data_IF_235056819160
#
_entry.id   IF_235056819160
#
_cell.length_a   1.000
_cell.length_b   1.000
_cell.length_c   1.000
_cell.angle_alpha   90.00
_cell.angle_beta   90.00
_cell.angle_gamma   90.00
#
_symmetry.space_group_name_H-M   'P 1'
#
loop_
_entity.id
_entity.type
_entity.pdbx_description
1 polymer ?
#
# COMPACT_ATOMS: atom_id res chain seq x y z
N UNK A 1 -31.47 39.54 -27.37
CA UNK A 1 -31.18 38.36 -27.54
C UNK A 1 -30.39 38.35 -26.65
N UNK A 2 -30.38 38.22 -25.86
CA UNK A 2 -29.80 38.26 -24.25
C UNK A 2 -29.61 36.44 -24.24
N UNK A 3 -28.10 36.33 -23.95
CA UNK A 3 -27.77 34.75 -24.11
C UNK A 3 -27.49 34.89 -22.49
N UNK A 4 -28.44 34.25 -21.55
CA UNK A 4 -28.45 33.81 -20.36
C UNK A 4 -26.98 32.70 -19.95
N UNK A 5 -25.90 33.52 -20.07
CA UNK A 5 -24.64 32.05 -19.32
C UNK A 5 -25.00 31.88 -18.06
N UNK A 6 -25.84 30.52 -17.90
CA UNK A 6 -25.97 29.26 -16.72
C UNK A 6 -24.76 29.46 -16.58
N UNK A 7 -24.49 29.64 -15.31
CA UNK A 7 -22.67 29.40 -14.45
C UNK A 7 -22.60 27.94 -14.19
N UNK A 8 -21.95 27.06 -14.82
CA UNK A 8 -21.61 26.01 -14.61
C UNK A 8 -21.11 25.78 -13.76
N UNK A 9 -22.28 24.43 -12.53
CA UNK A 9 -21.92 24.17 -11.48
C UNK A 9 -20.93 23.30 -11.64
N UNK A 10 -19.40 23.39 -11.48
CA UNK A 10 -18.43 23.60 -11.43
C UNK A 10 -18.30 23.00 -9.39
N UNK A 11 -18.76 21.89 -9.34
CA UNK A 11 -19.12 21.60 -7.39
C UNK A 11 -18.02 22.18 -6.95
N UNK A 12 -18.50 23.83 -5.79
CA UNK A 12 -17.41 24.44 -5.22
C UNK A 12 -17.16 23.60 -3.86
N UNK A 13 -15.77 22.41 -4.08
CA UNK A 13 -15.44 21.74 -3.29
C UNK A 13 -14.51 23.16 -2.42
N UNK A 14 -14.74 23.40 -1.01
CA UNK A 14 -14.12 25.09 -0.60
C UNK A 14 -12.51 24.21 -0.71
N UNK A 15 -11.78 25.51 0.07
CA UNK A 15 -10.20 25.60 0.04
C UNK A 15 -10.00 24.47 1.05
N UNK A 16 -11.31 24.17 2.10
CA UNK A 16 -10.92 23.35 3.69
C UNK A 16 -11.28 22.21 3.15
N UNK A 17 -12.00 21.87 2.62
CA UNK A 17 -12.11 20.22 2.06
C UNK A 17 -11.16 19.80 1.48
N UNK A 18 -10.50 20.78 0.15
CA UNK A 18 -9.43 20.40 -0.16
C UNK A 18 -8.25 20.17 0.34
N UNK A 19 -8.10 20.83 1.13
CA UNK A 19 -6.98 20.64 2.51
C UNK A 19 -7.28 19.39 2.67
N UNK A 20 -8.60 19.15 3.74
CA UNK A 20 -8.80 17.53 4.44
C UNK A 20 -8.32 16.56 3.61
N UNK A 21 -8.47 16.39 2.42
CA UNK A 21 -8.65 15.55 1.53
C UNK A 21 -6.77 15.38 1.00
N UNK A 22 -6.34 16.75 1.32
CA UNK A 22 -4.59 16.63 0.79
C UNK A 22 -3.80 16.13 2.15
N UNK A 23 -4.85 16.20 3.09
CA UNK A 23 -4.07 15.52 4.44
C UNK A 23 -4.10 14.41 4.33
N UNK A 24 -5.54 13.47 3.59
CA UNK A 24 -5.74 12.32 3.96
C UNK A 24 -4.71 11.45 2.45
N UNK A 25 -4.96 12.13 1.45
CA UNK A 25 -4.18 11.98 0.27
C UNK A 25 -2.23 11.60 1.24
N UNK A 26 -2.35 12.48 1.78
CA UNK A 26 -0.87 12.28 1.87
C UNK A 26 -0.19 11.06 2.64
N UNK A 27 -1.22 11.45 3.84
CA UNK A 27 -0.88 9.95 4.92
C UNK A 27 -1.28 8.53 3.95
N UNK A 28 -1.71 8.36 3.08
CA UNK A 28 -1.75 7.10 2.14
C UNK A 28 -0.82 7.21 1.58
N UNK A 29 -0.64 8.51 0.69
CA UNK A 29 0.84 7.79 0.24
C UNK A 29 1.96 7.72 0.75
N UNK A 30 2.18 8.17 1.96
CA UNK A 30 3.01 7.86 3.26
C UNK A 30 3.30 6.33 3.41
N UNK A 31 2.26 6.17 3.99
CA UNK A 31 1.85 4.42 4.29
C UNK A 31 2.13 3.49 2.86
N UNK A 32 1.24 3.84 1.57
CA UNK A 32 2.23 3.28 0.63
C UNK A 32 3.62 3.03 -0.13
N UNK A 33 4.08 4.27 0.26
CA UNK A 33 5.57 4.50 0.05
C UNK A 33 6.62 3.68 0.82
N UNK A 34 5.94 3.51 2.12
CA UNK A 34 6.67 3.09 3.25
C UNK A 34 7.04 1.17 2.82
N UNK A 35 5.22 0.76 2.89
CA UNK A 35 5.02 -0.47 2.23
C UNK A 35 5.95 -1.16 0.84
N UNK A 36 5.87 0.04 -0.24
CA UNK A 36 6.77 -0.27 -1.21
C UNK A 36 8.21 -0.12 -0.93
N UNK A 37 8.87 0.29 -0.38
CA UNK A 37 10.20 0.24 0.63
C UNK A 37 10.31 -1.09 0.65
N UNK A 38 9.37 -1.49 1.76
CA UNK A 38 9.60 -2.77 2.71
C UNK A 38 9.91 -3.80 1.58
N UNK A 39 8.86 -4.00 0.68
CA UNK A 39 8.88 -5.03 -0.42
C UNK A 39 9.81 -5.02 -1.38
N UNK A 40 10.53 -3.48 -1.72
CA UNK A 40 11.06 -3.76 -2.68
C UNK A 40 12.50 -3.95 -1.87
N UNK A 41 12.52 -3.70 -0.73
CA UNK A 41 14.02 -4.10 0.30
C UNK A 41 14.21 -5.50 -0.06
N UNK A 42 13.11 -6.20 -0.14
CA UNK A 42 12.98 -7.80 0.04
C UNK A 42 13.71 -8.54 -1.49
N UNK A 43 13.19 -7.52 -2.57
CA UNK A 43 13.51 -8.12 -3.80
C UNK A 43 14.78 -7.82 -4.11
N UNK A 44 15.56 -6.50 -3.24
CA UNK A 44 17.06 -6.10 -4.16
C UNK A 44 17.68 -7.06 -2.99
N UNK A 45 17.03 -7.23 -1.71
CA UNK A 45 18.31 -8.45 -1.14
C UNK A 45 18.08 -9.97 -1.67
N UNK A 46 17.20 -10.28 -2.39
CA UNK A 46 16.78 -11.68 -3.06
C UNK A 46 18.32 -11.43 -4.43
N UNK A 47 18.11 -10.10 -5.19
CA UNK A 47 18.84 -9.77 -6.29
C UNK A 47 20.54 -10.07 -5.53
N UNK A 48 20.45 -9.08 -4.80
CA UNK A 48 21.94 -8.69 -4.25
C UNK A 48 22.65 -10.46 -3.89
N UNK A 49 21.60 -11.07 -3.35
CA UNK A 49 21.73 -12.90 -2.55
C UNK A 49 22.15 -13.37 -3.67
N UNK A 50 21.62 -13.63 -5.15
CA UNK A 50 21.49 -14.09 -6.48
C UNK A 50 23.20 -13.72 -6.89
N UNK A 51 23.22 -12.81 -6.47
CA UNK A 51 24.93 -12.15 -7.72
C UNK A 51 25.78 -12.64 -6.61
N UNK A 52 26.01 -12.96 -5.03
CA UNK A 52 26.61 -13.13 -4.44
C UNK A 52 26.57 -14.54 -4.59
N UNK A 53 25.69 -15.84 -4.59
CA UNK A 53 25.51 -17.02 -4.76
C UNK A 53 26.84 -17.63 -6.31
N UNK A 54 26.69 -16.81 -6.90
CA UNK A 54 27.23 -17.04 -8.48
C UNK A 54 28.82 -18.03 -7.89
N UNK A 55 29.58 -16.97 -6.84
CA UNK A 55 30.96 -17.45 -6.65
C UNK A 55 30.81 -19.07 -5.80
N UNK A 56 29.68 -19.47 -5.72
CA UNK A 56 29.35 -20.90 -4.72
C UNK A 56 29.44 -21.74 -5.77
N UNK A 57 30.18 -22.85 -5.02
CA UNK A 57 30.15 -24.18 -5.76
C UNK A 57 28.69 -24.87 -6.01
N UNK A 58 28.49 -25.66 -7.01
CA UNK A 58 27.26 -25.90 -7.37
C UNK A 58 26.09 -26.41 -6.23
N UNK A 59 26.79 -27.25 -5.15
CA UNK A 59 25.79 -27.48 -4.04
C UNK A 59 25.35 -26.73 -3.30
N UNK A 60 26.10 -25.63 -2.71
CA UNK A 60 26.61 -25.06 -1.65
C UNK A 60 25.25 -23.82 -2.26
N UNK A 61 25.41 -23.71 -3.48
CA UNK A 61 24.33 -22.48 -4.36
C UNK A 61 23.10 -23.06 -4.38
N UNK A 62 22.64 -24.36 -4.82
CA UNK A 62 21.69 -24.68 -4.73
C UNK A 62 20.65 -24.48 -3.56
N UNK A 63 21.13 -25.67 -2.23
CA UNK A 63 20.66 -24.44 -1.20
C UNK A 63 20.73 -23.12 -1.07
N UNK A 64 21.58 -22.41 -1.47
CA UNK A 64 21.08 -20.93 -1.11
C UNK A 64 19.97 -20.61 -1.96
N UNK A 65 20.10 -20.88 -3.51
CA UNK A 65 18.72 -20.45 -4.25
C UNK A 65 17.28 -21.09 -3.64
N UNK A 66 17.22 -22.22 -3.28
CA UNK A 66 16.44 -22.74 -2.30
C UNK A 66 16.19 -21.62 -0.76
N UNK A 67 16.80 -21.20 -0.66
CA UNK A 67 16.42 -20.62 0.63
C UNK A 67 16.55 -19.10 0.31
N UNK A 68 16.61 -18.58 -0.70
CA UNK A 68 16.14 -17.06 -1.24
C UNK A 68 14.93 -17.39 -1.92
N UNK A 69 14.68 -18.33 -2.71
CA UNK A 69 12.90 -18.77 -2.78
C UNK A 69 11.94 -18.53 -1.62
N UNK A 70 12.43 -19.53 -0.67
CA UNK A 70 11.30 -19.76 0.58
C UNK A 70 11.89 -17.92 1.14
N UNK A 71 12.72 -18.10 1.65
CA UNK A 71 12.73 -16.41 2.32
C UNK A 71 11.81 -15.29 1.45
N UNK A 72 11.59 -15.14 0.41
CA UNK A 72 11.34 -13.97 -0.55
C UNK A 72 9.39 -14.61 -0.84
N UNK A 73 9.17 -15.60 -0.68
CA UNK A 73 8.06 -16.22 -1.09
C UNK A 73 7.64 -16.55 0.40
N UNK A 74 7.58 -16.28 1.25
CA UNK A 74 7.38 -16.49 2.51
C UNK A 74 6.13 -16.11 3.12
N UNK A 75 5.44 -16.87 3.40
CA UNK A 75 3.49 -16.54 3.87
C UNK A 75 3.40 -15.52 4.23
N UNK A 76 3.83 -14.75 5.83
CA UNK A 76 3.75 -13.56 6.23
C UNK A 76 4.04 -12.43 4.77
N UNK A 77 4.99 -12.64 3.84
CA UNK A 77 5.12 -11.52 2.84
C UNK A 77 3.82 -11.65 1.60
N UNK A 78 3.86 -12.30 1.61
CA UNK A 78 2.81 -12.68 0.64
C UNK A 78 1.47 -12.22 1.11
N UNK A 79 0.73 -12.61 2.16
CA UNK A 79 -0.27 -11.63 3.39
C UNK A 79 -0.29 -10.51 3.48
N UNK A 80 1.07 -9.94 3.89
CA UNK A 80 1.13 -8.18 4.26
C UNK A 80 0.72 -8.10 2.49
N UNK A 81 1.32 -8.42 1.66
CA UNK A 81 1.21 -7.90 -0.14
C UNK A 81 -0.38 -8.13 -0.13
N UNK A 82 -0.91 -8.57 -0.08
CA UNK A 82 -2.23 -8.95 -0.20
C UNK A 82 -3.18 -8.19 0.31
N UNK A 83 -3.18 -7.69 1.98
CA UNK A 83 -3.26 -7.06 3.05
C UNK A 83 -3.10 -5.05 2.46
N UNK A 84 -2.04 -5.07 1.47
CA UNK A 84 -2.11 -3.68 1.05
C UNK A 84 -2.45 -3.31 0.12
N UNK A 85 -3.03 -4.41 -0.76
CA UNK A 85 -3.84 -4.12 -2.25
C UNK A 85 -5.25 -4.20 -1.39
N UNK A 86 -5.73 -4.88 -0.61
CA UNK A 86 -6.93 -5.19 -0.39
C UNK A 86 -7.27 -3.42 0.49
N UNK A 87 -6.22 -2.61 1.57
CA UNK A 87 -6.40 -1.15 2.02
C UNK A 87 -6.89 -0.35 0.07
N UNK A 88 -5.75 -0.80 -0.38
CA UNK A 88 -5.86 0.13 -1.65
C UNK A 88 -7.09 -0.11 -2.39
N UNK A 89 -7.94 -1.16 -2.55
CA UNK A 89 -9.06 -1.37 -3.13
C UNK A 89 -10.16 -0.63 -2.85
N UNK A 90 -10.40 -0.80 -1.17
CA UNK A 90 -11.04 0.20 -0.60
C UNK A 90 -11.18 2.30 -0.89
N UNK A 91 -9.85 2.18 -1.25
CA UNK A 91 -9.84 3.82 -1.31
C UNK A 91 -10.45 4.27 -2.86
N UNK A 92 -10.23 3.47 -3.74
CA UNK A 92 -10.78 3.91 -4.86
C UNK A 92 -12.40 3.70 -5.00
N UNK A 93 -12.61 3.31 -4.36
CA UNK A 93 -14.48 3.05 -3.91
C UNK A 93 -15.06 4.66 -3.03
N UNK A 94 -14.36 5.22 -2.77
CA UNK A 94 -14.57 6.43 -1.78
C UNK A 94 -14.52 7.94 -2.75
N UNK A 95 -13.57 7.37 -3.83
CA UNK A 95 -13.46 9.04 -4.37
C UNK A 95 -13.64 9.01 -5.58
N UNK A 96 -14.70 8.07 -5.92
CA UNK A 96 -15.84 8.18 -7.34
C UNK A 96 -17.01 9.17 -6.67
N UNK A 97 -16.71 10.35 -7.47
CA UNK A 97 -17.96 11.12 -7.30
C UNK A 97 -19.24 10.99 -7.89
N UNK A 98 -18.98 9.73 -8.55
CA UNK A 98 -20.55 9.15 -9.05
C UNK A 98 -21.23 8.37 -7.65
N UNK A 99 -20.78 8.18 -6.79
CA UNK A 99 -21.86 6.94 -5.44
C UNK A 99 -22.00 8.12 -4.88
N UNK A 100 -21.76 9.72 -4.58
CA UNK A 100 -22.25 10.56 -3.64
C UNK A 100 -24.16 10.82 -4.32
N UNK A 101 -24.65 10.77 -6.01
CA UNK A 101 -25.97 10.72 -6.14
C UNK A 101 -26.78 9.51 -6.20
N UNK A 102 -26.19 8.41 -5.92
CA UNK A 102 -27.27 7.06 -5.70
C UNK A 102 -27.90 7.34 -4.08
N UNK A 103 -26.83 7.31 -3.08
CA UNK A 103 -27.19 7.62 -1.60
C UNK A 103 -27.88 8.77 -1.47
N UNK A 104 -28.18 9.92 -1.89
CA UNK A 104 -29.11 11.24 -1.83
C UNK A 104 -30.31 10.46 -2.16
N UNK A 105 -30.76 9.72 -2.60
CA UNK A 105 -32.21 9.08 -2.96
C UNK A 105 -32.40 8.16 -2.13
N UNK A 106 -31.70 7.44 -1.01
CA UNK A 106 -32.37 6.65 -0.01
C UNK A 106 -32.21 7.56 1.42
N UNK A 107 -31.74 8.85 1.62
CA UNK A 107 -31.77 9.33 2.80
C UNK A 107 -33.67 10.31 2.88
N UNK A 108 -34.37 9.91 2.20
CA UNK A 108 -35.57 10.94 2.07
C UNK A 108 -36.48 10.01 2.74
N UNK A 109 -36.49 8.50 2.94
CA UNK A 109 -37.51 7.97 3.63
C UNK A 109 -36.63 7.31 5.14
N UNK A 110 -36.37 7.59 6.04
CA UNK A 110 -37.23 7.03 6.87
C UNK A 110 -36.90 8.65 8.57
N UNK A 111 -38.33 8.10 9.20
CA UNK A 111 -38.02 8.91 10.54
C UNK A 111 -37.28 8.28 11.45
N UNK A 112 -36.78 9.44 12.16
CA UNK A 112 -35.99 8.45 14.23
C UNK A 112 -36.62 8.32 14.74
N UNK A 113 -36.58 6.94 15.09
CA UNK A 113 -37.26 6.72 16.83
C UNK A 113 -35.94 6.68 17.37
N UNK A 114 -35.52 7.29 18.61
CA UNK A 114 -35.37 7.46 19.87
C UNK A 114 -35.40 6.01 20.70
N UNK A 115 -33.91 5.83 21.36
CA UNK A 115 -34.28 4.38 22.39
C UNK A 115 -32.21 5.18 23.10
N UNK A 116 -32.45 5.39 24.29
CA UNK A 116 -31.57 5.58 25.23
C UNK A 116 -30.88 3.96 26.17
N UNK A 117 -29.58 4.07 26.30
CA UNK A 117 -29.25 3.40 27.52
C UNK A 117 -27.77 3.65 27.95
N UNK A 118 -27.60 4.07 28.91
CA UNK A 118 -26.30 4.90 29.43
C UNK A 118 -25.58 3.40 30.35
N UNK A 119 -23.73 4.24 30.42
CA UNK A 119 -22.57 3.21 30.37
C UNK A 119 -22.16 2.87 32.06
N UNK A 120 -21.27 1.72 32.01
CA UNK A 120 -20.03 1.67 33.28
C UNK A 120 -19.25 0.44 32.39
N UNK A 121 -18.43 0.41 33.61
CA UNK A 121 -16.92 0.28 32.74
C UNK A 121 -16.70 -1.26 33.60
N UNK A 122 -15.76 -2.18 32.97
CA UNK A 122 -14.64 -2.82 33.72
C UNK A 122 -13.76 -3.11 33.09
N UNK A 123 -12.26 -3.28 34.29
CA UNK A 123 -10.90 -3.23 33.97
C UNK A 123 -10.04 -4.39 33.42
N UNK A 124 -9.12 -3.64 33.34
CA UNK A 124 -7.48 -4.37 33.23
C UNK A 124 -7.05 -5.51 33.23
N UNK A 125 -6.42 -6.26 32.23
CA UNK A 125 -5.26 -6.96 32.44
C UNK A 125 -3.83 -6.72 31.93
N UNK A 126 -3.03 -6.37 32.45
CA UNK A 126 -1.41 -6.00 32.05
C UNK A 126 -0.73 -7.09 31.27
N UNK A 127 -0.35 -6.69 30.26
CA UNK A 127 1.12 -7.43 30.03
C UNK A 127 2.06 -6.51 28.33
N UNK A 128 2.74 -6.19 28.43
CA UNK A 128 4.04 -6.11 27.70
C UNK A 128 4.25 -4.59 27.39
N UNK A 129 5.29 -3.83 28.26
CA UNK A 129 5.42 -2.32 28.00
C UNK A 129 6.79 -2.03 27.11
N UNK A 130 7.38 -3.69 26.89
CA UNK A 130 8.56 -3.16 26.57
C UNK A 130 9.07 -2.65 25.07
N UNK A 131 8.10 -3.28 24.33
CA UNK A 131 7.43 -3.08 22.43
C UNK A 131 7.07 -1.93 22.00
N UNK A 132 6.36 -0.80 23.12
CA UNK A 132 5.42 0.43 22.84
C UNK A 132 6.86 1.65 23.27
N UNK A 133 7.42 1.88 24.00
CA UNK A 133 8.42 2.51 24.19
C UNK A 133 9.10 2.56 22.39
N UNK A 134 10.07 1.90 22.31
CA UNK A 134 10.39 1.83 20.57
C UNK A 134 9.58 2.53 19.34
N UNK A 135 8.45 1.88 19.30
CA UNK A 135 7.30 2.44 18.21
C UNK A 135 6.81 3.84 18.67
N UNK A 136 6.76 4.44 19.84
CA UNK A 136 6.46 5.62 20.05
C UNK A 136 7.30 6.88 20.42
N UNK A 137 8.99 6.25 20.03
CA UNK A 137 9.61 7.28 19.53
C UNK A 137 10.28 7.32 18.09
N UNK A 138 9.50 6.51 17.62
CA UNK A 138 9.04 6.78 15.90
C UNK A 138 7.72 7.72 15.80
N UNK A 139 6.89 7.23 16.50
CA UNK A 139 5.54 7.71 16.43
C UNK A 139 6.01 9.59 17.52
N UNK A 140 6.93 9.64 18.30
CA UNK A 140 7.49 11.00 19.07
C UNK A 140 7.80 12.21 17.62
N UNK A 141 8.83 11.50 16.66
CA UNK A 141 9.55 11.72 15.95
C UNK A 141 8.80 12.30 14.92
N UNK A 142 7.44 11.91 14.48
CA UNK A 142 6.45 12.03 13.23
C UNK A 142 5.51 13.32 13.26
N UNK A 143 4.95 13.58 14.79
CA UNK A 143 4.31 14.51 14.65
C UNK A 143 4.79 16.26 14.37
N UNK A 144 5.71 16.18 14.64
CA UNK A 144 6.37 17.67 14.00
C UNK A 144 6.38 17.98 12.14
N UNK A 145 6.10 16.30 11.34
CA UNK A 145 5.76 16.49 10.12
C UNK A 145 4.51 16.78 9.90
N UNK A 146 3.83 16.66 10.55
CA UNK A 146 2.18 16.86 10.43
C UNK A 146 1.79 17.86 10.66
N UNK A 147 2.36 19.04 12.06
CA UNK A 147 2.23 20.34 11.82
C UNK A 147 3.11 20.79 10.93
N UNK A 148 4.45 20.78 9.80
CA UNK A 148 4.70 21.23 9.20
C UNK A 148 4.23 21.55 7.99
N UNK A 149 3.29 20.42 7.15
CA UNK A 149 2.40 20.39 6.32
C UNK A 149 1.34 21.33 6.33
N UNK A 150 0.87 21.10 7.49
CA UNK A 150 -0.58 21.85 7.70
C UNK A 150 -0.34 23.25 7.65
N UNK A 151 0.63 23.29 8.11
CA UNK A 151 1.46 25.19 7.76
C UNK A 151 1.70 25.33 6.01
N UNK A 152 2.27 24.59 5.81
CA UNK A 152 2.31 24.45 4.55
C UNK A 152 1.03 24.51 3.07
N UNK A 153 0.19 23.90 3.88
CA UNK A 153 -0.90 23.73 2.95
C UNK A 153 -1.50 24.94 3.11
N UNK A 154 -1.55 25.54 4.39
CA UNK A 154 -2.23 27.57 4.70
C UNK A 154 -2.03 28.30 3.68
N UNK A 155 -0.10 28.00 3.32
CA UNK A 155 0.11 28.99 2.26
C UNK A 155 -0.03 28.64 0.94
N UNK A 156 -0.65 27.60 0.54
CA UNK A 156 -1.07 27.72 -1.05
C UNK A 156 -2.23 28.01 -1.51
N UNK A 157 -2.43 28.31 -2.08
CA UNK A 157 -3.22 28.74 -3.13
C UNK A 157 -4.71 27.79 -3.46
N UNK A 158 -5.71 27.60 -3.76
CA UNK A 158 -6.86 27.00 -3.87
C UNK A 158 -6.05 25.98 -5.17
N UNK A 159 -5.67 26.67 -5.74
CA UNK A 159 -5.25 25.71 -7.42
C UNK A 159 -4.16 24.79 -7.03
N UNK A 160 -3.16 25.40 -6.32
CA UNK A 160 -1.66 24.49 -5.74
C UNK A 160 -2.19 22.91 -5.39
N UNK A 161 -3.23 23.41 -4.30
CA UNK A 161 -4.35 22.46 -3.53
C UNK A 161 -4.64 21.17 -4.27
N UNK A 162 -5.48 21.25 -5.48
CA UNK A 162 -5.95 20.78 -6.38
C UNK A 162 -4.62 19.53 -6.95
N UNK A 163 -4.03 20.69 -7.91
CA UNK A 163 -2.37 19.98 -8.18
C UNK A 163 -1.94 19.24 -7.73
N UNK A 164 -1.32 19.38 -6.15
CA UNK A 164 -1.11 18.86 -5.19
C UNK A 164 -1.64 17.40 -5.02
N UNK A 165 -3.25 17.26 -4.67
CA UNK A 165 -3.92 16.50 -4.98
C UNK A 165 -3.48 15.59 -5.82
N UNK A 166 -3.95 15.64 -7.34
CA UNK A 166 -3.80 15.30 -8.65
C UNK A 166 -2.64 14.42 -8.86
N UNK A 167 -1.12 15.53 -8.57
CA UNK A 167 -0.06 14.56 -8.96
C UNK A 167 -0.12 13.67 -7.40
N UNK A 168 -0.24 13.51 -6.70
CA UNK A 168 -0.40 12.61 -4.96
C UNK A 168 -1.22 11.67 -5.11
N UNK A 169 -2.48 11.58 -5.67
CA UNK A 169 -3.47 10.46 -6.35
C UNK A 169 -2.59 9.54 -7.71
N UNK A 170 -2.28 10.36 -8.44
CA UNK A 170 -1.21 9.91 -9.85
C UNK A 170 -0.22 8.65 -9.45
N UNK A 171 0.40 9.10 -8.20
CA UNK A 171 1.51 8.16 -7.78
C UNK A 171 1.19 7.36 -6.69
N UNK A 172 -0.29 7.72 -6.17
CA UNK A 172 -1.18 6.43 -5.24
C UNK A 172 -1.22 5.64 -6.39
N UNK A 173 -1.69 5.85 -7.69
CA UNK A 173 -2.18 4.66 -8.80
C UNK A 173 -0.73 4.33 -9.14
N UNK A 174 0.33 4.87 -9.43
CA UNK A 174 1.26 4.16 -9.96
C UNK A 174 1.66 2.67 -8.92
N UNK A 175 1.93 3.18 -7.59
CA UNK A 175 2.11 2.19 -7.18
C UNK A 175 1.36 1.19 -6.62
N UNK A 176 0.13 1.79 -6.61
CA UNK A 176 -1.30 0.43 -6.60
C UNK A 176 -1.18 -0.15 -7.73
N UNK A 177 -0.52 -0.16 -9.29
CA UNK A 177 -0.54 -0.96 -9.97
C UNK A 177 0.59 -1.69 -9.94
N UNK A 178 2.20 -1.65 -9.34
CA UNK A 178 3.08 -2.09 -8.38
C UNK A 178 2.93 -3.67 -8.04
N UNK A 179 1.75 -3.39 -6.39
CA UNK A 179 1.88 -4.20 -6.14
C UNK A 179 1.03 -5.87 -6.35
N UNK A 180 0.13 -5.78 -7.23
CA UNK A 180 -0.41 -6.44 -8.19
C UNK A 180 0.42 -7.55 -8.63
N UNK A 181 1.60 -6.53 -9.07
CA UNK A 181 2.45 -7.54 -9.99
C UNK A 181 3.79 -7.81 -9.42
N UNK A 182 4.49 -6.92 -8.33
CA UNK A 182 5.41 -8.15 -7.17
C UNK A 182 4.12 -9.51 -6.71
N UNK A 183 2.95 -8.83 -6.09
CA UNK A 183 2.53 -10.48 -5.85
C UNK A 183 2.20 -11.16 -7.24
N UNK A 184 1.78 -11.09 -7.92
CA UNK A 184 1.75 -12.49 -9.34
C UNK A 184 3.12 -12.90 -9.29
N UNK A 185 4.26 -11.86 -9.41
CA UNK A 185 5.55 -12.51 -9.35
C UNK A 185 5.91 -13.57 -8.45
N UNK A 186 5.72 -13.36 -6.93
CA UNK A 186 6.43 -13.94 -5.69
C UNK A 186 5.19 -15.15 -5.57
N UNK A 187 3.74 -15.13 -6.07
CA UNK A 187 2.50 -16.29 -6.12
C UNK A 187 3.46 -17.52 -7.22
N UNK A 188 4.03 -16.54 -8.37
CA UNK A 188 4.09 -17.78 -9.49
C UNK A 188 5.31 -18.18 -9.05
N UNK A 189 6.46 -17.86 -8.70
CA UNK A 189 7.57 -18.08 -8.21
C UNK A 189 7.27 -19.34 -7.04
N UNK A 190 6.74 -19.01 -6.02
CA UNK A 190 5.75 -20.12 -5.09
C UNK A 190 5.43 -21.17 -5.68
N UNK A 191 4.76 -20.75 -6.53
CA UNK A 191 3.81 -21.95 -7.25
C UNK A 191 5.20 -22.71 -8.01
N UNK A 192 6.04 -22.24 -8.98
CA UNK A 192 6.93 -22.66 -9.29
C UNK A 192 7.99 -23.40 -8.29
N UNK A 193 8.18 -22.99 -7.00
CA UNK A 193 8.93 -23.64 -6.59
C UNK A 193 8.42 -24.99 -5.32
N UNK A 194 6.75 -25.21 -5.64
CA UNK A 194 6.05 -26.27 -5.53
C UNK A 194 6.16 -27.31 -6.35
N UNK A 195 6.36 -27.32 -7.83
CA UNK A 195 6.20 -27.84 -8.69
C UNK A 195 7.91 -28.39 -9.13
N UNK A 196 8.42 -27.58 -8.84
CA UNK A 196 10.12 -27.77 -9.30
C UNK A 196 10.22 -28.90 -8.28
N UNK A 197 9.92 -29.17 -7.17
CA UNK A 197 9.98 -30.59 -5.84
C UNK A 197 9.73 -31.66 -7.10
N UNK A 198 9.26 -31.88 -7.69
CA UNK A 198 8.79 -33.01 -8.48
C UNK A 198 9.67 -33.26 -9.55
N UNK A 199 10.27 -32.19 -9.90
CA UNK A 199 11.36 -32.55 -11.03
C UNK A 199 12.54 -33.49 -10.77
N UNK A 200 12.94 -34.54 -11.40
CA UNK A 200 14.10 -34.90 -11.20
C UNK A 200 15.77 -33.98 -11.06
N UNK A 201 16.62 -34.67 -10.21
CA UNK A 201 17.37 -33.66 -9.60
C UNK A 201 18.48 -32.95 -10.51
N UNK A 202 18.22 -33.38 -11.79
CA UNK A 202 19.48 -32.64 -12.71
C UNK A 202 18.45 -31.85 -13.41
N UNK A 203 17.54 -31.16 -13.00
CA UNK A 203 16.63 -30.11 -13.68
C UNK A 203 16.47 -28.98 -12.87
N UNK A 204 16.43 -29.76 -11.57
CA UNK A 204 16.06 -28.77 -10.49
C UNK A 204 17.27 -27.63 -10.02
N UNK A 205 18.10 -27.50 -10.03
CA UNK A 205 19.25 -26.11 -10.27
C UNK A 205 18.92 -25.29 -11.38
N UNK A 206 18.62 -25.36 -12.60
CA UNK A 206 18.54 -24.74 -13.55
C UNK A 206 16.86 -24.16 -13.48
N UNK A 207 16.53 -24.65 -13.27
CA UNK A 207 14.81 -24.36 -12.97
C UNK A 207 14.96 -23.35 -12.06
N UNK A 208 15.36 -23.26 -10.77
CA UNK A 208 15.36 -22.42 -9.40
C UNK A 208 15.99 -21.25 -9.76
N UNK A 209 17.18 -21.32 -10.81
CA UNK A 209 18.02 -19.99 -11.42
C UNK A 209 17.61 -19.38 -12.50
N UNK A 210 16.13 -19.80 -13.08
CA UNK A 210 15.35 -19.28 -14.47
C UNK A 210 14.21 -19.00 -13.05
N UNK A 211 13.81 -19.63 -12.18
CA UNK A 211 12.91 -18.56 -11.80
C UNK A 211 13.50 -17.37 -10.71
N UNK A 212 14.22 -17.61 -10.06
CA UNK A 212 14.79 -16.33 -9.65
C UNK A 212 15.44 -14.80 -10.51
N UNK A 213 15.77 -15.40 -12.04
CA UNK A 213 16.06 -14.33 -12.70
C UNK A 213 14.59 -14.15 -13.31
N UNK A 214 13.91 -14.50 -13.38
CA UNK A 214 12.40 -13.98 -13.97
C UNK A 214 11.90 -12.91 -12.71
N UNK A 215 12.30 -13.09 -11.87
CA UNK A 215 11.49 -11.85 -10.44
C UNK A 215 12.67 -10.81 -10.51
N UNK A 216 13.98 -11.10 -10.64
CA UNK A 216 14.97 -9.95 -10.24
C UNK A 216 15.27 -9.01 -11.68
N UNK A 217 15.11 -9.79 -12.93
CA UNK A 217 15.08 -9.15 -14.08
C UNK A 217 13.64 -8.36 -14.69
N UNK A 218 12.10 -8.51 -13.82
CA UNK A 218 11.64 -7.64 -14.43
C UNK A 218 11.71 -6.29 -14.00
N UNK A 219 12.21 -5.39 -14.61
CA UNK A 219 12.40 -3.49 -14.63
C UNK A 219 10.86 -3.24 -14.61
N UNK A 220 9.91 -3.62 -14.47
CA UNK A 220 8.79 -3.19 -14.11
C UNK A 220 8.11 -3.02 -12.68
N UNK A 221 9.24 -3.78 -11.81
CA UNK A 221 8.96 -3.95 -10.62
C UNK A 221 9.25 -2.34 -9.73
#
# INVERSE_FOLDING_TARGET
MDKDKKPGILGFQTKDALKGENMKISSDLRTLRTNYKEIKLHLDNLEREYILSKASVPMVRYNLLKDMIKKVTDKKILEKLRSWIAMVSQHESYHSSSGLLEKCKEFCEKKPSRENVDPQPKEHRKSGISGLLQRCKEFAGETDQLGKTEKDLQLLSKQEVIDDNEKKRKEIKELNEKFPRILSRLEQLSKGYEEYKKLPFTTKYTKMKEMIKLVITDDTL
#
